data_IF_279819207474
#
_entry.id   IF_279819207474
#
_cell.length_a   1.000
_cell.length_b   1.000
_cell.length_c   1.000
_cell.angle_alpha   90.00
_cell.angle_beta   90.00
_cell.angle_gamma   90.00
#
_symmetry.space_group_name_H-M   'P 1'
#
loop_
_entity.id
_entity.type
_entity.pdbx_description
1 polymer ?
#
# COMPACT_ATOMS: atom_id res chain seq x y z
N UNK A 1 6.56 0.71 -3.39
CA UNK A 1 5.17 1.00 -4.08
C UNK A 1 4.53 0.66 -2.54
N UNK A 2 3.83 1.66 -2.36
CA UNK A 2 3.01 2.05 -0.75
C UNK A 2 1.63 1.55 -1.08
N UNK A 3 1.34 0.71 -0.35
CA UNK A 3 0.37 0.04 -0.17
C UNK A 3 -0.85 0.89 0.88
N UNK A 4 -0.78 1.97 1.22
CA UNK A 4 -1.83 2.33 1.85
C UNK A 4 -2.92 3.01 0.81
N UNK A 5 -4.11 2.17 1.40
CA UNK A 5 -5.18 2.10 -0.01
C UNK A 5 -5.56 3.34 -0.66
N UNK A 6 -5.88 4.53 -0.22
CA UNK A 6 -5.91 5.93 0.41
C UNK A 6 -5.41 6.37 -0.70
N UNK A 7 -4.06 6.17 -1.06
CA UNK A 7 -2.51 7.07 -1.64
C UNK A 7 -3.21 6.59 -2.84
N UNK A 8 -3.70 5.26 -3.33
CA UNK A 8 -3.76 4.55 -4.85
C UNK A 8 -5.02 5.31 -5.43
N UNK A 9 -6.24 6.05 -4.64
CA UNK A 9 -7.60 6.99 -5.20
C UNK A 9 -6.83 7.96 -5.15
N UNK A 10 -5.97 8.78 -4.51
CA UNK A 10 -5.21 10.02 -4.85
C UNK A 10 -4.35 10.35 -5.92
N UNK A 11 -3.46 9.21 -6.28
CA UNK A 11 -2.27 8.91 -7.49
C UNK A 11 -3.47 9.01 -9.05
N UNK A 12 -4.73 8.17 -8.64
CA UNK A 12 -5.45 8.18 -9.76
C UNK A 12 -6.14 9.45 -10.30
N UNK A 13 -6.38 10.23 -9.28
CA UNK A 13 -6.84 11.40 -9.04
C UNK A 13 -6.06 12.45 -9.82
N UNK A 14 -4.85 12.34 -9.29
CA UNK A 14 -3.81 13.43 -9.56
C UNK A 14 -3.29 13.27 -11.14
N UNK A 15 -3.81 12.02 -12.06
CA UNK A 15 -3.21 11.29 -13.34
C UNK A 15 -4.55 12.02 -14.03
N UNK A 16 -5.69 11.89 -13.64
CA UNK A 16 -7.19 12.37 -14.38
C UNK A 16 -7.25 13.62 -14.98
N UNK A 17 -7.37 13.83 -16.08
CA UNK A 17 -7.84 15.28 -17.06
C UNK A 17 -9.48 16.01 -16.34
N UNK A 18 -10.15 14.74 -16.21
CA UNK A 18 -11.51 15.40 -16.22
C UNK A 18 -11.78 15.83 -14.50
N UNK A 19 -11.93 17.16 -14.59
CA UNK A 19 -12.20 17.84 -13.11
C UNK A 19 -13.12 17.84 -12.43
N UNK A 20 -14.29 17.16 -12.73
CA UNK A 20 -15.56 16.52 -12.34
C UNK A 20 -14.91 15.21 -11.48
N UNK A 21 -14.29 14.12 -12.47
CA UNK A 21 -13.84 13.11 -11.93
C UNK A 21 -12.42 13.10 -10.97
N UNK A 22 -11.73 14.15 -11.09
CA UNK A 22 -10.81 14.51 -10.58
C UNK A 22 -11.60 14.59 -8.73
N UNK A 23 -12.46 15.86 -8.80
CA UNK A 23 -12.86 15.99 -7.51
C UNK A 23 -13.21 14.90 -6.62
N UNK A 24 -14.52 13.84 -7.53
CA UNK A 24 -15.08 12.73 -6.85
C UNK A 24 -13.76 11.52 -6.30
N UNK A 25 -12.58 11.40 -6.91
CA UNK A 25 -11.48 10.59 -6.99
C UNK A 25 -10.89 11.35 -5.55
N UNK A 26 -10.57 12.81 -5.23
CA UNK A 26 -10.29 13.33 -4.21
C UNK A 26 -10.81 12.86 -2.89
N UNK A 27 -12.15 13.33 -3.15
CA UNK A 27 -13.65 12.93 -1.75
C UNK A 27 -13.50 11.76 -1.28
N UNK A 28 -13.08 10.66 -2.72
CA UNK A 28 -13.19 8.87 -1.98
C UNK A 28 -11.93 9.50 -1.49
N UNK A 29 -10.98 9.59 -1.82
CA UNK A 29 -9.32 9.29 -0.87
C UNK A 29 -9.63 9.62 0.29
N UNK A 30 -9.92 10.94 0.68
CA UNK A 30 -10.59 11.71 1.79
C UNK A 30 -11.03 10.62 2.64
N UNK A 31 -12.20 10.05 2.23
CA UNK A 31 -13.27 9.41 2.93
C UNK A 31 -12.08 7.74 3.51
N UNK A 32 -11.42 7.32 2.42
CA UNK A 32 -10.88 6.38 2.33
C UNK A 32 -9.74 6.42 3.29
N UNK A 33 -9.07 7.51 3.81
CA UNK A 33 -7.87 7.84 4.62
C UNK A 33 -8.77 7.99 6.15
N UNK A 34 -9.65 8.90 6.22
CA UNK A 34 -10.42 8.62 7.36
C UNK A 34 -11.23 7.24 7.56
N UNK A 35 -11.35 6.36 7.13
CA UNK A 35 -11.87 5.04 7.02
C UNK A 35 -10.47 4.42 7.87
N UNK A 36 -9.88 4.54 6.92
CA UNK A 36 -8.21 3.67 7.15
C UNK A 36 -7.69 3.66 8.71
N UNK A 37 -7.67 5.07 9.21
CA UNK A 37 -7.24 5.46 10.17
C UNK A 37 -8.36 5.01 11.40
N UNK A 38 -9.68 4.88 11.26
CA UNK A 38 -10.90 4.52 12.25
C UNK A 38 -9.99 2.95 12.08
N UNK A 39 -9.93 2.56 11.23
CA UNK A 39 -10.01 0.85 11.83
C UNK A 39 -8.37 0.64 11.81
N UNK A 40 -7.56 1.28 12.26
CA UNK A 40 -6.63 1.32 12.62
C UNK A 40 -6.77 1.29 13.91
N UNK A 41 -7.10 2.66 14.18
CA UNK A 41 -7.74 2.74 15.76
C UNK A 41 -8.79 1.87 16.27
N UNK A 42 -9.58 0.92 15.46
CA UNK A 42 -10.11 -0.21 16.07
C UNK A 42 -9.52 -1.37 17.09
N UNK A 43 -8.27 -1.86 16.09
CA UNK A 43 -7.46 -2.73 16.46
C UNK A 43 -6.59 -2.51 17.88
N UNK A 44 -6.72 -3.76 18.76
CA UNK A 44 -5.56 -4.01 19.66
C UNK A 44 -3.89 -3.68 19.57
N UNK A 45 -3.92 -4.07 18.49
CA UNK A 45 -2.44 -4.43 17.50
C UNK A 45 -2.23 -3.99 16.06
N UNK A 46 -1.66 -3.41 15.36
CA UNK A 46 -1.45 -3.15 14.25
C UNK A 46 -0.42 -2.89 13.77
N UNK A 47 0.16 -4.16 12.21
CA UNK A 47 1.20 -4.08 11.90
C UNK A 47 1.29 -3.60 10.76
N UNK A 48 2.35 -3.21 9.93
CA UNK A 48 2.39 -2.70 9.00
C UNK A 48 3.45 -3.51 8.11
N UNK A 49 3.24 -3.22 6.05
CA UNK A 49 3.62 -3.75 5.15
C UNK A 49 4.91 -2.89 5.46
N UNK A 50 4.93 -1.69 5.33
CA UNK A 50 6.49 -1.29 5.01
C UNK A 50 6.14 0.01 6.29
N UNK A 51 7.88 0.62 6.89
CA UNK A 51 7.27 1.99 7.61
C UNK A 51 6.58 3.60 6.90
N UNK A 52 6.54 3.19 5.62
CA UNK A 52 6.24 4.51 4.84
C UNK A 52 4.79 4.44 4.86
N UNK A 53 3.94 2.87 4.68
CA UNK A 53 2.70 3.16 4.68
C UNK A 53 2.03 3.49 6.40
N UNK A 54 2.35 3.39 7.47
CA UNK A 54 2.26 3.56 8.63
C UNK A 54 2.17 4.91 8.71
N UNK A 55 3.25 5.97 8.04
CA UNK A 55 3.57 6.95 7.87
C UNK A 55 3.08 8.18 7.19
N UNK A 56 2.23 7.09 6.25
CA UNK A 56 0.84 7.58 5.52
C UNK A 56 -0.33 7.55 6.08
N UNK A 57 -0.57 6.68 6.43
CA UNK A 57 -1.51 7.01 7.71
C UNK A 57 -1.60 8.00 8.65
N UNK A 58 -0.41 7.82 9.18
CA UNK A 58 0.13 8.54 10.52
C UNK A 58 -0.57 10.17 10.17
N UNK A 59 0.39 10.52 8.96
CA UNK A 59 -0.17 11.65 8.15
C UNK A 59 -1.09 12.44 8.06
N UNK A 60 -2.54 12.02 8.08
CA UNK A 60 -3.74 11.70 7.92
C UNK A 60 -4.45 12.08 9.50
N UNK A 61 -3.95 10.97 10.12
CA UNK A 61 -4.67 10.83 11.31
C UNK A 61 -4.51 11.71 12.47
N UNK A 62 -5.81 12.54 13.52
CA UNK A 62 -5.34 13.27 14.26
C UNK A 62 -4.93 12.94 15.48
N UNK A 63 -4.84 11.81 15.81
CA UNK A 63 -3.99 10.98 16.81
C UNK A 63 -2.72 10.01 16.54
N UNK A 64 -2.04 9.59 17.23
CA UNK A 64 -1.09 8.59 17.13
C UNK A 64 -1.66 7.72 16.80
N UNK A 65 -1.15 7.24 15.32
CA UNK A 65 -1.57 5.62 15.24
C UNK A 65 -0.86 4.38 15.63
N UNK A 66 -1.01 3.47 16.22
CA UNK A 66 -0.33 2.22 15.75
C UNK A 66 0.42 1.84 15.74
N UNK A 67 2.13 1.53 15.77
CA UNK A 67 2.49 1.14 15.24
C UNK A 67 3.15 -0.62 15.87
N UNK A 68 2.98 -1.66 15.39
CA UNK A 68 2.84 -3.23 16.55
C UNK A 68 4.15 -3.61 15.77
N UNK A 69 4.50 -2.65 14.65
CA UNK A 69 6.06 -3.39 13.98
C UNK A 69 5.64 -3.50 11.95
N UNK A 70 6.63 -4.03 11.49
CA UNK A 70 6.96 -4.26 10.15
C UNK A 70 6.73 -5.75 9.82
N UNK A 71 5.86 -6.37 8.87
CA UNK A 71 5.96 -7.55 8.80
C UNK A 71 5.89 -7.64 7.07
N UNK A 72 7.05 -7.17 6.36
CA UNK A 72 6.98 -7.20 5.05
C UNK A 72 6.01 -8.45 4.30
N UNK A 73 5.55 -8.01 2.88
CA UNK A 73 4.55 -9.06 2.19
C UNK A 73 5.83 -10.27 1.05
N UNK A 74 7.19 -9.36 1.22
CA UNK A 74 8.03 -10.45 0.28
C UNK A 74 9.25 -10.44 1.13
N UNK A 75 9.91 -11.68 1.63
CA UNK A 75 11.07 -12.04 2.25
C UNK A 75 12.64 -11.83 1.77
N UNK A 76 13.62 -11.92 2.48
CA UNK A 76 14.78 -11.42 2.25
C UNK A 76 15.39 -12.21 0.72
N UNK A 77 15.66 -11.40 -0.02
CA UNK A 77 16.30 -12.29 -1.29
C UNK A 77 18.07 -13.49 -0.30
N UNK A 78 18.25 -13.07 0.63
CA UNK A 78 19.18 -14.12 1.17
C UNK A 78 18.93 -15.22 1.57
N UNK A 79 16.95 -15.53 1.52
CA UNK A 79 16.29 -16.33 1.78
C UNK A 79 16.05 -17.31 0.85
N UNK A 80 16.01 -17.00 -0.69
CA UNK A 80 16.26 -17.47 -1.46
C UNK A 80 17.11 -17.54 -2.89
N UNK A 81 17.89 -18.40 -2.80
CA UNK A 81 18.98 -18.76 -3.78
C UNK A 81 18.40 -18.73 -5.40
N UNK A 82 19.31 -17.82 -6.49
CA UNK A 82 19.15 -17.11 -7.39
C UNK A 82 18.85 -18.56 -8.66
N UNK A 83 17.67 -18.46 -9.01
CA UNK A 83 17.91 -19.65 -9.89
C UNK A 83 18.22 -19.52 -11.26
N UNK A 84 19.37 -20.66 -11.26
CA UNK A 84 20.07 -20.63 -12.58
C UNK A 84 19.40 -20.75 -13.68
N UNK A 85 19.48 -20.31 -14.77
CA UNK A 85 18.83 -19.87 -16.07
C UNK A 85 19.07 -21.66 -16.55
N UNK A 86 18.36 -22.01 -17.37
CA UNK A 86 17.99 -23.37 -17.89
C UNK A 86 17.89 -23.19 -19.05
N UNK A 87 18.61 -22.92 -19.89
CA UNK A 87 18.58 -22.70 -21.49
C UNK A 87 17.37 -23.34 -22.68
N UNK A 88 17.07 -24.58 -22.15
CA UNK A 88 16.51 -25.66 -22.77
C UNK A 88 14.95 -25.85 -22.38
N UNK A 89 14.29 -24.49 -21.14
CA UNK A 89 13.31 -24.54 -20.38
C UNK A 89 12.25 -24.31 -20.98
N UNK A 90 11.25 -25.86 -21.18
CA UNK A 90 9.64 -25.51 -21.42
C UNK A 90 9.09 -24.68 -20.76
N UNK A 91 8.17 -24.32 -20.86
CA UNK A 91 6.76 -23.78 -20.11
C UNK A 91 7.34 -22.50 -19.97
N UNK A 92 7.50 -21.04 -19.77
CA UNK A 92 7.58 -20.00 -19.48
C UNK A 92 6.74 -19.66 -18.81
N UNK A 93 5.97 -19.28 -17.68
CA UNK A 93 4.96 -18.41 -17.25
C UNK A 93 5.24 -16.87 -16.58
N UNK A 94 4.83 -16.11 -17.77
CA UNK A 94 4.35 -14.50 -17.36
C UNK A 94 3.43 -14.51 -16.59
N UNK A 95 3.69 -14.00 -15.56
CA UNK A 95 2.46 -13.19 -14.87
C UNK A 95 2.87 -11.48 -14.48
N UNK A 96 1.99 -11.16 -14.75
CA UNK A 96 2.01 -9.56 -15.04
C UNK A 96 0.69 -8.83 -14.24
#
# INVERSE_FOLDING_TARGET
QHNAVYMILRRLAEAERNPVKRMLMEHEADKLAGFEVATCAAFDHVTWVTQEDHDAVQAVAAAPVRNDGVLPICGSPEDAPPIARRPDAKRVTFLG
#
